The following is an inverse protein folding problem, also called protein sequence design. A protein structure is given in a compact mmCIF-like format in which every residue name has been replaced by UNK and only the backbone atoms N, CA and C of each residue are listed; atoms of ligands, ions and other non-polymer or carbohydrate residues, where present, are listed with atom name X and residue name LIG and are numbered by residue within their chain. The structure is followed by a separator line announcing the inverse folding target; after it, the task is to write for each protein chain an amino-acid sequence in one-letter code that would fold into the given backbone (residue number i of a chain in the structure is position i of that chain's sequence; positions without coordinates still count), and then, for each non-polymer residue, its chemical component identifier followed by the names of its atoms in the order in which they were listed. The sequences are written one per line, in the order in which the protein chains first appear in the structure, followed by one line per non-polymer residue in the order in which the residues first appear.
data_IF_516597355095
#
_entry.id   IF_516597355095
#
_cell.length_a   1.000
_cell.length_b   1.000
_cell.length_c   1.000
_cell.angle_alpha   90.00
_cell.angle_beta   90.00
_cell.angle_gamma   90.00
#
_symmetry.space_group_name_H-M   'P 1'
#
loop_
_entity.id
_entity.type
_entity.pdbx_description
1 polymer ?
#
# COMPACT_ATOMS: atom_id res chain seq x y z
N UNK A 1 9.39 42.03 12.81
CA UNK A 1 10.76 42.24 12.64
C UNK A 1 11.32 41.68 14.29
N UNK A 2 12.30 40.96 14.05
CA UNK A 2 13.04 40.13 14.70
C UNK A 2 13.03 38.42 15.32
N UNK A 3 13.42 37.95 14.27
CA UNK A 3 14.09 36.33 14.78
C UNK A 3 15.86 36.65 14.42
N UNK A 4 15.75 37.40 15.57
CA UNK A 4 17.50 37.55 15.47
C UNK A 4 18.20 37.16 17.17
N UNK A 5 18.37 36.15 17.19
CA UNK A 5 19.09 35.64 18.52
C UNK A 5 19.40 34.65 18.01
N UNK A 6 21.00 34.95 17.60
CA UNK A 6 22.15 34.06 17.29
C UNK A 6 22.67 32.44 18.09
N UNK A 7 22.16 31.50 18.27
CA UNK A 7 22.76 30.52 18.86
C UNK A 7 23.97 29.76 18.00
N UNK A 8 24.99 29.82 18.50
CA UNK A 8 26.32 28.88 17.76
C UNK A 8 27.45 29.83 18.12
N UNK A 9 28.19 30.00 18.64
CA UNK A 9 29.83 30.12 18.11
C UNK A 9 30.21 29.60 17.73
N UNK A 10 30.89 29.70 16.29
CA UNK A 10 31.63 28.76 14.96
C UNK A 10 30.08 28.49 13.99
N UNK A 11 29.83 29.25 13.29
CA UNK A 11 30.14 28.65 11.68
C UNK A 11 28.44 28.59 11.37
N UNK A 12 28.00 29.40 10.82
CA UNK A 12 26.91 29.80 9.63
C UNK A 12 25.83 28.43 9.53
N UNK A 13 25.57 27.84 10.39
CA UNK A 13 24.51 27.08 9.96
C UNK A 13 23.14 27.84 10.57
N UNK A 14 22.39 28.49 9.31
CA UNK A 14 21.03 28.77 9.48
C UNK A 14 19.75 27.96 10.16
N UNK A 15 19.02 28.13 11.10
CA UNK A 15 18.25 27.30 11.49
C UNK A 15 17.41 26.30 10.39
N UNK A 16 17.43 27.17 9.42
CA UNK A 16 16.85 26.54 7.88
C UNK A 16 17.54 25.36 7.60
N UNK A 17 19.30 25.03 7.67
CA UNK A 17 19.70 24.26 7.10
C UNK A 17 19.59 22.69 8.46
N UNK A 18 18.20 22.84 9.51
CA UNK A 18 18.15 21.48 10.85
C UNK A 18 16.85 21.74 10.25
N UNK A 19 16.26 21.57 9.06
CA UNK A 19 14.99 21.45 9.04
C UNK A 19 14.91 20.07 8.20
N UNK A 20 15.27 18.87 8.56
CA UNK A 20 14.72 17.57 7.96
C UNK A 20 13.88 17.71 6.57
N UNK A 21 14.29 17.80 5.72
CA UNK A 21 13.55 17.68 4.15
C UNK A 21 12.43 16.51 4.49
N UNK A 22 11.23 17.00 4.18
CA UNK A 22 9.69 16.37 4.25
C UNK A 22 9.67 14.69 3.62
N UNK A 23 10.86 14.83 2.22
CA UNK A 23 10.80 13.79 1.54
C UNK A 23 11.88 12.51 1.93
N UNK A 24 11.04 11.47 2.07
CA UNK A 24 11.85 10.27 2.25
C UNK A 24 12.68 9.86 1.67
N UNK A 25 13.79 9.12 2.83
CA UNK A 25 14.92 9.05 2.77
C UNK A 25 15.48 7.75 1.30
N UNK A 26 16.19 7.52 1.07
CA UNK A 26 16.47 6.18 -0.10
C UNK A 26 15.98 5.05 -0.06
N UNK A 27 16.57 4.97 1.57
CA UNK A 27 16.22 3.77 2.34
C UNK A 27 14.81 2.81 2.13
N UNK A 28 13.34 4.41 2.51
CA UNK A 28 12.59 4.31 2.84
C UNK A 28 11.67 4.26 1.46
N UNK A 29 12.16 5.04 0.22
CA UNK A 29 11.67 4.65 -0.58
C UNK A 29 11.94 2.97 -1.23
N UNK A 30 12.79 2.80 -1.21
CA UNK A 30 13.10 1.07 -1.28
C UNK A 30 12.42 0.06 -0.47
N UNK A 31 12.37 0.12 0.61
CA UNK A 31 11.04 -0.21 1.47
C UNK A 31 9.64 -0.04 0.85
N UNK A 32 9.11 1.12 0.38
CA UNK A 32 7.87 1.11 0.01
C UNK A 32 7.90 0.15 -1.46
N UNK A 33 8.57 0.30 -2.22
CA UNK A 33 8.58 -0.05 -3.84
C UNK A 33 8.56 -1.61 -3.53
N UNK A 34 9.52 -1.97 -2.43
CA UNK A 34 9.63 -3.20 -2.33
C UNK A 34 8.38 -4.28 -1.59
N UNK A 35 7.94 -3.17 -0.77
CA UNK A 35 6.08 -3.66 -0.42
C UNK A 35 5.16 -3.75 -1.68
N UNK A 36 5.15 -2.79 -2.35
CA UNK A 36 4.35 -2.44 -3.39
C UNK A 36 4.40 -4.07 -4.42
N UNK A 37 5.80 -3.97 -4.68
CA UNK A 37 6.00 -5.80 -5.62
C UNK A 37 5.94 -6.74 -4.75
N UNK A 38 5.73 -6.87 -3.79
CA UNK A 38 5.08 -7.78 -3.19
C UNK A 38 3.86 -8.09 -2.94
N UNK A 39 3.23 -7.35 -2.87
CA UNK A 39 1.75 -7.30 -2.86
C UNK A 39 1.38 -7.19 -4.15
N UNK A 40 1.84 -6.86 -5.24
CA UNK A 40 1.86 -7.43 -6.85
C UNK A 40 2.04 -8.49 -7.30
N UNK A 41 2.98 -9.30 -6.37
CA UNK A 41 3.32 -10.85 -7.03
C UNK A 41 2.69 -11.33 -6.33
N UNK A 42 1.83 -11.42 -5.10
CA UNK A 42 1.27 -11.99 -4.80
C UNK A 42 -0.69 -12.07 -5.47
N UNK A 43 -1.00 -10.89 -5.43
CA UNK A 43 -2.24 -10.76 -6.48
C UNK A 43 -2.26 -11.77 -7.92
N UNK A 44 -0.64 -11.55 -8.27
CA UNK A 44 -0.77 -12.11 -9.92
C UNK A 44 -0.85 -13.79 -9.56
N UNK A 45 -0.72 -14.02 -8.48
CA UNK A 45 -1.18 -15.81 -8.29
C UNK A 45 -2.45 -15.98 -8.35
N UNK A 46 -3.53 -15.16 -8.01
CA UNK A 46 -4.49 -15.05 -8.14
C UNK A 46 -4.98 -15.12 -9.35
N UNK A 47 -6.76 -16.33 -9.58
CA UNK A 47 -7.07 -16.24 -10.78
C UNK A 47 -7.38 -14.68 -10.91
N UNK A 48 -7.55 -14.31 -12.27
CA UNK A 48 -8.27 -12.83 -12.67
C UNK A 48 -9.40 -12.54 -12.24
N UNK A 49 -10.21 -13.12 -12.33
CA UNK A 49 -11.74 -12.89 -11.60
C UNK A 49 -11.53 -12.67 -10.18
N UNK A 50 -10.82 -13.16 -9.33
CA UNK A 50 -10.18 -12.81 -7.90
C UNK A 50 -9.45 -11.95 -7.58
N UNK A 51 -8.73 -11.62 -8.61
CA UNK A 51 -7.50 -10.58 -8.26
C UNK A 51 -8.58 -9.40 -8.69
N UNK A 52 -9.14 -9.23 -9.42
CA UNK A 52 -10.10 -7.60 -9.77
C UNK A 52 -10.78 -7.84 -8.19
N UNK A 53 -11.59 -8.87 -8.30
CA UNK A 53 -12.47 -8.51 -6.28
C UNK A 53 -11.80 -8.30 -5.03
N UNK A 54 -10.27 -8.36 -5.00
CA UNK A 54 -10.00 -8.37 -4.42
C UNK A 54 -9.43 -6.73 -4.00
N UNK A 55 -8.81 -6.48 -5.73
CA UNK A 55 -8.48 -5.08 -5.84
C UNK A 55 -9.64 -4.09 -5.56
N UNK A 56 -10.40 -3.70 -6.01
CA UNK A 56 -11.44 -3.16 -5.87
C UNK A 56 -11.99 -3.34 -4.69
N UNK A 57 -11.72 -4.11 -3.72
CA UNK A 57 -12.50 -4.25 -2.49
C UNK A 57 -11.83 -3.68 -1.74
N UNK A 58 -10.42 -3.75 -1.41
CA UNK A 58 -9.04 -3.02 -0.77
C UNK A 58 -8.79 -1.52 -1.14
N UNK A 59 -9.11 -1.03 -2.31
CA UNK A 59 -8.97 -0.14 -3.17
C UNK A 59 -7.27 0.05 -3.70
N UNK A 60 -6.92 -1.58 -4.22
CA UNK A 60 -5.91 -1.52 -4.38
C UNK A 60 -5.48 -1.07 -6.19
N UNK A 61 -6.89 -0.72 -6.78
CA UNK A 61 -6.76 -0.44 -7.99
C UNK A 61 -6.85 1.17 -8.18
N UNK A 62 -7.55 1.71 -7.39
CA UNK A 62 -8.39 3.18 -7.42
C UNK A 62 -7.92 4.09 -6.30
N UNK A 63 -7.44 3.74 -5.66
CA UNK A 63 -7.57 3.81 -3.90
C UNK A 63 -8.45 4.06 -3.25
N UNK A 64 -9.81 3.44 -3.44
CA UNK A 64 -10.95 3.56 -2.90
C UNK A 64 -11.63 2.03 -1.93
N UNK A 65 -11.98 2.16 -1.01
CA UNK A 65 -12.61 0.56 -0.68
C UNK A 65 -14.20 0.64 -1.27
N UNK A 66 -14.21 -0.68 -2.26
CA UNK A 66 -15.66 -0.84 -2.67
C UNK A 66 -16.55 -1.88 -1.69
N UNK A 67 -17.80 -1.80 -1.75
CA UNK A 67 -18.80 -2.77 -0.89
C UNK A 67 -18.60 -4.10 -1.79
N UNK A 68 -19.04 -5.03 -1.07
CA UNK A 68 -19.16 -6.62 -1.73
C UNK A 68 -19.96 -6.25 -2.52
N UNK A 69 -20.90 -5.40 -2.90
CA UNK A 69 -22.50 -5.15 -3.53
C UNK A 69 -22.08 -4.68 -5.04
N UNK A 70 -21.24 -3.43 -5.01
CA UNK A 70 -20.71 -3.08 -6.07
C UNK A 70 -19.22 -3.87 -6.78
N UNK A 71 -18.16 -4.39 -5.97
CA UNK A 71 -17.69 -5.49 -6.37
C UNK A 71 -18.46 -6.20 -7.46
N UNK A 72 -19.49 -7.07 -6.71
CA UNK A 72 -20.69 -7.91 -7.32
C UNK A 72 -21.17 -7.64 -8.70
N UNK A 73 -21.54 -5.56 -8.41
CA UNK A 73 -21.75 -5.02 -9.59
C UNK A 73 -20.95 -4.98 -11.23
N UNK A 74 -19.10 -4.98 -10.56
CA UNK A 74 -18.27 -4.66 -11.23
C UNK A 74 -18.29 -6.25 -11.69
N UNK A 75 -18.35 -7.58 -11.40
CA UNK A 75 -18.04 -8.81 -11.34
C UNK A 75 -19.19 -9.70 -12.58
N UNK A 76 -20.53 -8.64 -12.76
CA UNK A 76 -21.84 -9.24 -12.74
C UNK A 76 -21.97 -10.20 -12.27
N UNK A 77 -21.96 -10.76 -10.64
CA UNK A 77 -22.46 -11.53 -10.12
C UNK A 77 -23.16 -10.82 -8.72
N UNK A 78 -24.03 -11.76 -7.90
CA UNK A 78 -24.56 -11.42 -6.26
C UNK A 78 -23.47 -10.83 -5.22
N UNK A 79 -23.77 -10.43 -4.53
CA UNK A 79 -23.09 -9.53 -3.30
C UNK A 79 -22.48 -10.72 -2.42
N UNK A 80 -23.15 -11.56 -2.17
CA UNK A 80 -22.80 -12.68 -1.90
C UNK A 80 -21.80 -13.29 -2.76
N UNK A 81 -21.83 -13.67 -3.82
CA UNK A 81 -20.87 -14.38 -4.80
C UNK A 81 -19.28 -13.86 -4.71
N UNK A 82 -19.59 -12.59 -4.98
CA UNK A 82 -18.08 -11.47 -4.79
C UNK A 82 -17.74 -11.82 -3.40
N UNK A 83 -18.69 -11.94 -1.92
CA UNK A 83 -18.13 -11.87 -0.74
C UNK A 83 -17.33 -13.34 -0.94
N UNK A 84 -17.84 -14.85 -1.27
CA UNK A 84 -17.10 -15.72 -1.31
C UNK A 84 -16.34 -15.78 -2.26
N UNK A 85 -16.22 -14.85 -3.41
CA UNK A 85 -14.64 -15.04 -4.10
C UNK A 85 -13.41 -14.34 -3.25
N UNK A 86 -13.77 -13.33 -2.65
CA UNK A 86 -12.50 -12.40 -1.78
C UNK A 86 -12.53 -12.70 -0.80
N UNK A 87 -13.23 -13.66 -0.10
CA UNK A 87 -12.99 -14.11 1.10
C UNK A 87 -11.67 -15.64 0.80
N UNK A 88 -12.01 -16.56 -0.21
CA UNK A 88 -11.67 -17.39 -1.03
C UNK A 88 -10.27 -16.80 -1.68
N UNK A 89 -10.10 -15.62 -2.06
CA UNK A 89 -8.97 -15.11 -2.72
C UNK A 89 -8.21 -14.96 -1.31
N UNK A 90 -8.95 -14.18 -0.44
CA UNK A 90 -7.84 -13.50 0.55
C UNK A 90 -7.17 -15.03 1.70
N UNK A 91 -7.94 -15.89 1.74
CA UNK A 91 -7.41 -17.23 2.38
C UNK A 91 -6.53 -17.37 1.49
N UNK A 92 -6.18 -18.13 -0.04
CA UNK A 92 -5.15 -18.44 -0.82
C UNK A 92 -4.11 -17.49 -0.54
N UNK A 93 -4.42 -16.22 -0.53
CA UNK A 93 -2.68 -15.15 -0.28
C UNK A 93 -2.24 -15.23 0.98
N UNK A 94 -3.24 -15.58 2.18
CA UNK A 94 -2.16 -15.75 3.49
C UNK A 94 -1.35 -17.27 3.42
N UNK A 95 -2.12 -18.07 2.59
CA UNK A 95 -1.17 -19.60 2.51
C UNK A 95 0.27 -18.90 1.44
N UNK A 96 -0.03 -18.02 0.49
CA UNK A 96 1.18 -17.65 -0.31
C UNK A 96 2.24 -16.83 0.11
N UNK A 97 1.35 -15.50 1.31
CA UNK A 97 2.10 -15.02 2.09
C UNK A 97 3.07 -15.99 3.05
N UNK A 98 2.64 -16.77 3.75
CA UNK A 98 3.22 -17.87 4.52
C UNK A 98 4.41 -18.49 3.58
N UNK A 99 4.44 -19.10 2.40
CA UNK A 99 5.46 -19.79 1.56
C UNK A 99 6.23 -18.86 1.35
N UNK A 100 5.98 -17.55 0.85
CA UNK A 100 7.10 -16.09 1.00
C UNK A 100 7.68 -16.38 1.81
N UNK A 101 7.56 -15.95 2.99
CA UNK A 101 7.94 -15.92 4.20
C UNK A 101 9.21 -16.73 5.20
N UNK A 102 8.46 -18.17 4.43
CA UNK A 102 9.55 -19.16 4.73
C UNK A 102 10.49 -19.65 4.14
N UNK A 103 10.41 -18.91 2.76
CA UNK A 103 11.78 -18.92 1.36
C UNK A 103 12.84 -18.14 1.67
#
# INVERSE_FOLDING_TARGET
TSLDRTVGDDGEQELVDLLPDSLPGPEQIVVEQMQEEMVTGLLERLEPRARVAVEHRFGLADGQKHSFREVGEILGVTAEAARRIVKRAVDELKIDAESIAAA
#
